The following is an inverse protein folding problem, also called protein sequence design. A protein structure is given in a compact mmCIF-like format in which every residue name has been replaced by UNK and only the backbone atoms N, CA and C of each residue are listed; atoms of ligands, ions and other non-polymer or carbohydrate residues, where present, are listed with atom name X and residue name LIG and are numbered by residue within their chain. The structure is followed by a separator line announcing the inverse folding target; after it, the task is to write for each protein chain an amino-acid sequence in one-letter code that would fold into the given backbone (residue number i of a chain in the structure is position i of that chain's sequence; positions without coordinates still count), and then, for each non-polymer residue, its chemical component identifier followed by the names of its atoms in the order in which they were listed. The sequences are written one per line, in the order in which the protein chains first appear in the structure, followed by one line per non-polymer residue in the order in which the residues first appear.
data_IF_175010163504
#
_entry.id   IF_175010163504
#
_cell.length_a   1.000
_cell.length_b   1.000
_cell.length_c   1.000
_cell.angle_alpha   90.00
_cell.angle_beta   90.00
_cell.angle_gamma   90.00
#
_symmetry.space_group_name_H-M   'P 1'
#
loop_
_entity.id
_entity.type
_entity.pdbx_description
1 polymer ?
#
# COMPACT_ATOMS: atom_id res chain seq x y z
N UNK A 1 6.33 0.78 42.09
CA UNK A 1 7.38 -0.06 41.89
C UNK A 1 7.00 -0.46 40.72
N UNK A 2 8.21 -0.65 39.59
CA UNK A 2 7.99 -1.10 38.25
C UNK A 2 8.44 -2.96 38.53
N UNK A 3 7.28 -3.15 37.85
CA UNK A 3 7.26 -4.66 37.70
C UNK A 3 8.65 -5.33 36.94
N UNK A 4 9.91 -5.62 37.92
CA UNK A 4 10.31 -6.95 37.56
C UNK A 4 10.11 -7.62 35.93
N UNK A 5 10.86 -7.17 34.85
CA UNK A 5 10.24 -7.79 33.60
C UNK A 5 10.80 -9.17 33.68
N UNK A 6 9.85 -10.41 33.32
CA UNK A 6 10.52 -11.79 32.77
C UNK A 6 11.46 -11.70 31.60
N UNK A 7 12.72 -12.80 31.73
CA UNK A 7 13.55 -12.78 31.00
C UNK A 7 13.06 -12.23 29.18
N UNK A 8 13.93 -11.43 28.84
CA UNK A 8 13.70 -11.41 27.08
C UNK A 8 13.57 -12.39 26.12
N UNK A 9 14.05 -13.58 26.73
CA UNK A 9 14.18 -14.64 25.70
C UNK A 9 12.93 -15.78 25.89
N UNK A 10 12.62 -15.39 27.15
CA UNK A 10 11.18 -16.32 27.94
C UNK A 10 10.17 -15.56 26.83
N UNK A 11 10.35 -14.05 26.43
CA UNK A 11 8.93 -13.52 25.93
C UNK A 11 9.36 -13.79 24.50
N UNK A 12 10.78 -13.67 23.97
CA UNK A 12 10.81 -14.29 22.50
C UNK A 12 10.42 -15.57 22.39
N UNK A 13 11.09 -16.64 23.01
CA UNK A 13 10.33 -18.02 22.78
C UNK A 13 8.82 -18.25 22.67
N UNK A 14 8.29 -17.08 23.25
CA UNK A 14 6.54 -17.37 23.52
C UNK A 14 5.91 -16.55 21.92
N UNK A 15 6.05 -15.66 22.15
CA UNK A 15 5.93 -14.58 20.63
C UNK A 15 6.20 -15.61 19.55
N UNK A 16 7.25 -16.22 19.45
CA UNK A 16 7.28 -17.02 18.20
C UNK A 16 6.35 -18.42 18.30
N UNK A 17 6.46 -18.71 18.94
CA UNK A 17 4.95 -19.76 19.45
C UNK A 17 3.79 -20.25 19.18
N UNK A 18 3.91 -18.82 19.61
CA UNK A 18 2.26 -18.59 19.59
C UNK A 18 1.74 -17.87 18.10
N UNK A 19 3.20 -17.26 17.60
CA UNK A 19 2.90 -16.70 15.94
C UNK A 19 2.78 -17.81 15.07
N UNK A 20 3.15 -19.24 15.87
CA UNK A 20 3.33 -20.46 15.10
C UNK A 20 2.59 -22.03 15.34
N UNK A 21 1.79 -21.19 16.54
CA UNK A 21 1.05 -22.28 17.26
C UNK A 21 2.42 -23.47 17.09
N UNK A 22 3.02 -23.84 17.23
CA UNK A 22 4.62 -24.89 17.00
C UNK A 22 5.35 -24.60 17.56
N UNK A 23 5.93 -25.10 18.71
CA UNK A 23 7.79 -25.54 19.68
C UNK A 23 8.44 -25.56 17.92
N UNK A 24 8.13 -26.49 17.29
CA UNK A 24 9.25 -26.92 16.31
C UNK A 24 9.36 -25.76 15.34
N UNK A 25 8.24 -25.37 15.18
CA UNK A 25 8.40 -23.92 13.82
C UNK A 25 9.71 -22.68 14.60
N UNK A 26 9.31 -22.52 16.07
CA UNK A 26 9.68 -21.56 16.75
C UNK A 26 11.24 -21.75 16.93
N UNK A 27 10.96 -23.44 17.06
CA UNK A 27 12.58 -23.21 17.33
C UNK A 27 13.67 -23.43 16.11
N UNK A 28 13.12 -23.66 15.02
CA UNK A 28 13.79 -23.51 14.00
C UNK A 28 13.94 -21.79 13.38
N UNK A 29 13.45 -21.04 13.50
CA UNK A 29 12.96 -19.53 13.70
C UNK A 29 14.01 -18.81 14.46
N UNK A 30 14.13 -19.71 15.57
CA UNK A 30 15.14 -18.50 16.88
C UNK A 30 16.38 -19.56 16.52
N UNK A 31 16.91 -20.60 15.96
CA UNK A 31 17.96 -21.03 15.40
C UNK A 31 18.08 -21.79 16.69
N UNK A 32 17.18 -22.21 17.70
CA UNK A 32 17.65 -23.08 18.58
C UNK A 32 16.78 -24.84 18.83
N UNK A 33 17.43 -25.32 20.19
CA UNK A 33 15.95 -26.85 20.01
C UNK A 33 15.00 -26.69 20.22
N UNK A 34 13.90 -27.57 20.39
CA UNK A 34 12.35 -26.96 20.82
C UNK A 34 12.26 -27.33 21.76
N UNK A 35 13.24 -28.40 22.79
CA UNK A 35 13.67 -28.49 24.14
C UNK A 35 13.79 -26.93 24.76
N UNK A 36 14.68 -26.36 24.48
CA UNK A 36 15.17 -24.35 25.01
C UNK A 36 13.93 -23.74 24.89
N UNK A 37 12.82 -23.78 23.57
CA UNK A 37 11.97 -22.91 23.22
C UNK A 37 10.45 -23.46 24.59
N UNK A 38 10.49 -24.84 24.51
CA UNK A 38 9.70 -25.44 25.55
C UNK A 38 10.35 -24.72 27.19
N UNK A 39 11.69 -24.95 27.33
CA UNK A 39 12.31 -24.14 28.56
C UNK A 39 11.69 -22.70 28.98
N UNK A 40 11.97 -22.04 27.80
CA UNK A 40 12.09 -20.54 28.38
C UNK A 40 9.96 -20.34 28.22
N UNK A 41 9.45 -20.93 27.48
CA UNK A 41 7.86 -20.69 28.15
C UNK A 41 7.85 -21.22 28.95
N UNK A 42 8.35 -22.20 29.80
CA UNK A 42 7.48 -22.49 31.10
C UNK A 42 8.37 -21.62 31.90
N UNK A 43 9.73 -21.08 31.89
CA UNK A 43 10.24 -19.65 32.76
C UNK A 43 9.20 -18.57 32.59
N UNK A 44 8.73 -18.51 31.43
CA UNK A 44 7.60 -17.26 31.49
C UNK A 44 6.53 -18.04 32.53
N UNK A 45 5.88 -18.82 31.81
CA UNK A 45 4.63 -19.15 32.42
C UNK A 45 4.67 -18.99 34.33
N UNK A 46 6.11 -19.87 34.51
CA UNK A 46 6.38 -19.75 36.12
C UNK A 46 6.54 -18.23 37.02
N UNK A 47 7.25 -16.99 35.97
CA UNK A 47 7.34 -16.02 36.43
C UNK A 47 5.63 -15.38 35.75
N UNK A 48 4.97 -15.37 35.31
CA UNK A 48 3.37 -14.94 35.14
C UNK A 48 2.99 -15.70 36.45
N UNK A 49 2.89 -16.91 36.52
CA UNK A 49 1.81 -18.02 37.44
C UNK A 49 0.50 -18.59 36.74
N UNK A 50 0.87 -18.58 35.61
CA UNK A 50 -0.47 -18.70 34.28
C UNK A 50 0.01 -19.24 33.43
N UNK A 51 -0.42 -20.81 32.90
CA UNK A 51 -0.17 -21.40 31.56
C UNK A 51 -0.62 -20.29 30.53
N UNK A 52 0.40 -19.67 29.48
CA UNK A 52 0.32 -19.13 28.30
C UNK A 52 -0.39 -20.34 26.71
N UNK A 53 0.37 -21.32 27.13
CA UNK A 53 -0.36 -22.43 25.90
C UNK A 53 -1.37 -23.71 26.63
N UNK A 54 -2.05 -24.10 25.83
CA UNK A 54 -2.47 -25.40 26.13
C UNK A 54 -2.76 -26.31 25.27
N UNK A 55 -3.10 -27.56 25.18
CA UNK A 55 -3.00 -28.73 24.51
C UNK A 55 -4.54 -29.52 23.65
N UNK A 56 -4.49 -28.59 23.02
CA UNK A 56 -6.39 -29.30 22.42
C UNK A 56 -5.95 -30.47 21.69
N UNK A 57 -7.20 -31.36 20.99
CA UNK A 57 -6.64 -32.46 20.31
C UNK A 57 -6.16 -32.17 18.56
N UNK A 58 -6.10 -30.75 18.44
CA UNK A 58 -5.57 -30.32 16.97
C UNK A 58 -3.62 -29.73 17.48
N UNK A 59 -3.55 -29.68 18.28
CA UNK A 59 -1.91 -28.78 18.80
C UNK A 59 -2.22 -28.24 19.83
N UNK A 60 -1.02 -27.12 19.65
CA UNK A 60 -0.56 -26.53 20.84
C UNK A 60 -1.68 -25.02 20.39
N UNK A 61 -2.41 -24.57 21.35
CA UNK A 61 -3.54 -23.50 20.97
C UNK A 61 -2.82 -22.56 22.79
N UNK A 62 -3.18 -20.94 22.20
CA UNK A 62 -3.43 -20.10 23.65
C UNK A 62 -4.38 -20.18 24.42
N UNK A 63 -4.08 -20.17 25.59
CA UNK A 63 -5.09 -19.65 26.51
C UNK A 63 -5.70 -17.92 26.30
N UNK A 64 -6.60 -17.37 27.52
CA UNK A 64 -6.62 -16.68 27.34
C UNK A 64 -5.68 -15.49 27.76
N UNK A 65 -4.74 -15.81 28.83
CA UNK A 65 -3.76 -15.86 29.56
C UNK A 65 -2.63 -15.07 28.47
N UNK A 66 -2.28 -15.94 27.54
CA UNK A 66 -1.61 -16.22 26.32
C UNK A 66 -2.02 -15.26 25.47
N UNK A 67 -3.15 -15.23 25.32
CA UNK A 67 -3.70 -14.26 23.98
C UNK A 67 -3.73 -12.66 24.82
N UNK A 68 -4.13 -12.36 25.74
CA UNK A 68 -4.06 -11.26 26.12
C UNK A 68 -3.31 -10.26 26.21
N UNK A 69 -2.17 -10.45 25.98
CA UNK A 69 -0.56 -9.61 26.48
C UNK A 69 0.03 -9.46 24.73
N UNK A 70 -0.47 -10.59 23.76
CA UNK A 70 0.24 -11.06 22.53
C UNK A 70 0.39 -9.79 22.04
N UNK A 71 -0.53 -9.07 21.41
CA UNK A 71 -0.59 -8.09 20.43
C UNK A 71 1.01 -7.15 21.25
N UNK A 72 0.34 -6.63 22.15
CA UNK A 72 1.14 -5.48 22.71
C UNK A 72 3.06 -6.13 23.04
N UNK A 73 3.09 -7.31 22.74
CA UNK A 73 4.56 -8.23 23.14
C UNK A 73 5.13 -7.82 21.83
N UNK A 74 3.94 -8.40 20.62
CA UNK A 74 4.56 -8.35 19.07
C UNK A 74 4.91 -6.60 18.85
N UNK A 75 4.50 -5.65 19.06
CA UNK A 75 4.59 -4.63 19.32
C UNK A 75 5.79 -3.87 19.48
N UNK A 76 6.20 -4.25 21.52
CA UNK A 76 7.16 -3.92 22.27
C UNK A 76 8.72 -4.73 21.36
N UNK A 77 8.79 -5.99 20.58
CA UNK A 77 9.28 -6.51 19.53
C UNK A 77 9.96 -5.85 18.55
N UNK A 78 8.88 -5.58 17.34
CA UNK A 78 8.90 -4.56 16.56
C UNK A 78 9.46 -3.26 16.56
N UNK A 79 9.29 -2.94 17.86
CA UNK A 79 10.20 -1.28 18.72
C UNK A 79 11.30 -1.47 18.92
N UNK A 80 11.77 -3.03 19.36
CA UNK A 80 13.02 -2.97 19.68
C UNK A 80 13.57 -3.22 18.20
N UNK A 81 13.50 -4.19 17.15
CA UNK A 81 14.07 -4.79 16.06
C UNK A 81 14.34 -3.21 15.20
N UNK A 82 13.00 -2.16 15.27
CA UNK A 82 13.71 -0.91 14.56
C UNK A 82 14.26 -0.07 15.80
N UNK A 83 14.68 0.09 16.85
CA UNK A 83 15.74 0.61 17.43
C UNK A 83 17.31 -0.13 16.80
N UNK A 84 17.26 -1.00 16.56
CA UNK A 84 18.37 -1.72 16.12
C UNK A 84 18.87 -1.34 14.96
N UNK A 85 17.69 -1.39 13.58
CA UNK A 85 17.95 -0.90 12.81
C UNK A 85 18.20 0.54 12.77
N UNK A 86 18.05 1.41 13.31
CA UNK A 86 18.05 3.12 13.55
C UNK A 86 19.85 2.58 14.21
N UNK A 87 20.00 2.02 14.92
CA UNK A 87 21.68 2.25 15.50
C UNK A 87 22.24 1.45 14.31
N UNK A 88 22.07 0.51 13.57
CA UNK A 88 23.03 0.21 12.39
C UNK A 88 22.81 1.14 11.02
N UNK A 89 21.86 1.91 10.75
CA UNK A 89 21.56 2.92 10.25
C UNK A 89 22.65 4.00 10.55
N UNK A 90 22.68 4.44 11.95
CA UNK A 90 23.80 5.48 12.05
C UNK A 90 25.11 5.35 10.89
N UNK A 91 25.29 3.82 10.58
CA UNK A 91 26.99 3.74 10.11
C UNK A 91 26.52 3.72 8.39
N UNK A 92 25.12 3.74 8.25
CA UNK A 92 25.28 3.37 6.25
C UNK A 92 23.74 3.98 6.04
N UNK A 93 24.42 5.11 5.18
CA UNK A 93 23.22 5.44 3.95
C UNK A 93 22.63 4.16 3.40
N UNK A 94 21.50 3.73 3.74
CA UNK A 94 21.00 2.61 3.44
C UNK A 94 20.08 2.41 2.28
N UNK A 95 19.86 1.09 2.20
CA UNK A 95 18.48 0.62 1.10
C UNK A 95 17.69 1.30 2.03
N UNK A 96 16.31 1.67 0.89
CA UNK A 96 14.86 2.39 1.52
C UNK A 96 14.19 1.44 0.25
N UNK A 97 13.40 0.47 1.61
CA UNK A 97 12.32 -0.43 1.23
C UNK A 97 10.79 -0.15 0.69
N UNK A 98 10.55 0.15 -0.38
CA UNK A 98 9.19 1.22 -0.53
C UNK A 98 7.87 -0.08 -1.00
N UNK A 99 7.01 -0.07 -0.25
CA UNK A 99 5.92 -1.26 -0.95
C UNK A 99 4.74 -0.48 -1.96
N UNK A 100 4.54 -0.55 -3.05
CA UNK A 100 4.06 0.57 -3.50
C UNK A 100 3.02 -0.06 -4.30
N UNK A 101 1.47 0.75 -4.85
CA UNK A 101 0.99 0.04 -5.68
C UNK A 101 1.25 -0.09 -7.06
N UNK A 102 1.42 -1.37 -8.34
CA UNK A 102 1.79 -1.62 -9.35
C UNK A 102 1.79 -0.11 -10.74
N UNK A 103 0.66 0.07 -10.29
CA UNK A 103 0.22 1.27 -11.63
C UNK A 103 0.75 2.74 -11.05
N UNK A 104 1.15 3.09 -9.59
CA UNK A 104 1.22 4.29 -8.87
C UNK A 104 2.86 4.20 -9.17
N UNK A 105 3.30 2.76 -8.61
CA UNK A 105 5.00 2.90 -9.19
C UNK A 105 5.40 3.27 -10.53
N UNK A 106 4.68 2.72 -11.62
CA UNK A 106 4.70 2.58 -12.93
C UNK A 106 4.27 4.48 -13.50
N UNK A 107 3.68 4.80 -13.30
CA UNK A 107 2.62 6.10 -13.91
C UNK A 107 3.38 7.44 -12.80
N UNK A 108 3.42 7.57 -11.64
CA UNK A 108 3.61 8.37 -10.88
C UNK A 108 4.90 8.42 -10.13
N UNK A 109 5.41 7.38 -9.34
CA UNK A 109 6.88 7.16 -8.37
C UNK A 109 7.94 6.95 -9.64
N UNK A 110 8.36 6.50 -10.49
CA UNK A 110 9.33 6.22 -11.31
C UNK A 110 9.99 7.14 -11.96
N UNK A 111 8.74 7.73 -13.11
CA UNK A 111 8.74 8.95 -13.50
C UNK A 111 9.76 10.13 -12.51
N UNK A 112 9.68 10.28 -11.38
CA UNK A 112 10.08 11.46 -10.71
C UNK A 112 11.37 10.58 -9.77
N UNK A 113 11.55 9.78 -9.78
CA UNK A 113 12.44 8.93 -8.78
C UNK A 113 13.76 9.18 -9.02
N UNK A 114 14.01 9.98 -9.74
CA UNK A 114 15.68 10.23 -10.27
C UNK A 114 15.38 11.62 -9.82
N UNK A 115 14.97 11.82 -9.49
CA UNK A 115 14.93 13.50 -8.45
C UNK A 115 15.75 13.20 -7.39
N UNK A 116 14.76 12.53 -6.84
CA UNK A 116 15.33 11.75 -5.49
C UNK A 116 16.54 11.20 -5.25
N UNK A 117 17.13 10.67 -5.73
CA UNK A 117 18.38 9.44 -5.92
C UNK A 117 19.33 10.71 -6.64
N UNK A 118 18.95 12.01 -6.96
CA UNK A 118 19.80 13.19 -7.32
C UNK A 118 20.22 13.59 -6.14
N UNK A 119 18.79 13.89 -5.39
CA UNK A 119 19.35 14.37 -4.31
C UNK A 119 19.96 13.77 -3.04
N UNK A 120 19.77 12.60 -3.03
CA UNK A 120 20.27 11.78 -2.07
C UNK A 120 21.07 10.48 -2.46
N UNK A 121 21.94 10.71 -3.24
CA UNK A 121 22.76 9.42 -4.34
C UNK A 121 22.90 8.27 -3.04
N UNK A 122 23.08 8.57 -1.69
CA UNK A 122 23.86 7.52 -0.62
C UNK A 122 22.33 6.50 -0.24
N UNK A 123 21.32 6.97 -0.77
CA UNK A 123 19.78 5.92 -0.54
C UNK A 123 19.63 5.11 -1.71
N UNK A 124 20.23 3.97 -1.56
CA UNK A 124 19.58 3.12 -2.74
C UNK A 124 17.54 3.18 -2.53
N UNK A 125 16.62 2.99 -3.31
CA UNK A 125 15.94 2.83 -3.23
C UNK A 125 14.98 1.38 -3.90
N UNK A 126 14.56 0.72 -3.33
CA UNK A 126 14.03 -0.45 -4.01
C UNK A 126 11.99 -0.57 -3.62
N UNK A 127 11.93 -0.52 -4.89
CA UNK A 127 10.31 -0.38 -4.83
C UNK A 127 10.64 -1.94 -5.34
N UNK A 128 9.15 -2.42 -4.63
CA UNK A 128 8.33 -3.64 -4.52
C UNK A 128 6.93 -2.93 -4.52
N UNK A 129 7.19 -3.60 -6.02
CA UNK A 129 5.13 -3.26 -6.49
C UNK A 129 4.34 -4.26 -6.26
N UNK A 130 3.29 -4.13 -5.45
CA UNK A 130 2.25 -4.98 -4.87
C UNK A 130 0.89 -4.56 -4.79
N UNK A 131 0.18 -5.21 -4.99
CA UNK A 131 -0.98 -4.81 -3.92
C UNK A 131 -1.92 -5.64 -2.74
N UNK A 132 -0.86 -6.27 -2.32
CA UNK A 132 -0.91 -7.05 -0.86
C UNK A 132 -0.81 -5.91 0.42
N UNK A 133 -1.78 -6.17 1.18
CA UNK A 133 -1.18 -5.56 2.21
C UNK A 133 0.25 -5.99 2.57
N UNK A 134 1.03 -4.86 3.08
CA UNK A 134 2.35 -4.74 3.69
C UNK A 134 2.15 -5.34 5.50
N UNK A 135 2.83 -6.15 5.38
CA UNK A 135 3.22 -6.96 7.17
C UNK A 135 4.89 -6.69 7.20
N UNK A 136 4.83 -5.00 8.08
CA UNK A 136 6.10 -4.17 8.59
C UNK A 136 7.14 -4.96 9.03
N UNK A 137 5.96 -5.64 9.59
CA UNK A 137 7.12 -6.95 11.06
C UNK A 137 8.09 -8.14 10.00
N UNK A 138 7.56 -8.16 8.94
CA UNK A 138 7.80 -9.50 8.02
C UNK A 138 8.86 -9.45 6.89
N UNK A 139 7.85 -8.07 6.04
CA UNK A 139 8.53 -7.82 4.76
C UNK A 139 9.91 -7.09 4.72
N UNK A 140 10.46 -6.62 5.54
CA UNK A 140 11.78 -5.63 5.29
C UNK A 140 11.37 -4.59 4.90
N UNK A 141 9.87 -3.85 5.07
CA UNK A 141 9.46 -3.18 4.07
C UNK A 141 9.83 -1.44 5.09
N UNK A 142 10.56 -0.64 4.45
CA UNK A 142 10.35 0.68 5.37
C UNK A 142 8.85 1.78 5.21
N UNK A 143 8.35 1.67 4.12
CA UNK A 143 7.29 2.30 3.96
C UNK A 143 6.32 2.06 2.74
N UNK A 144 5.51 2.24 3.08
CA UNK A 144 4.19 1.78 2.09
C UNK A 144 3.40 3.09 1.15
N UNK A 145 3.25 2.57 0.12
CA UNK A 145 1.97 4.05 -0.68
C UNK A 145 1.19 3.26 -1.22
N UNK A 146 0.03 3.54 -0.79
CA UNK A 146 -1.17 2.51 -1.03
C UNK A 146 -2.36 3.61 -1.12
N UNK A 147 -3.50 3.08 -2.11
CA UNK A 147 -4.23 3.40 -2.55
C UNK A 147 -5.76 3.39 -1.59
N UNK A 148 -6.82 4.06 -1.05
CA UNK A 148 -7.47 3.67 -0.07
C UNK A 148 -8.72 4.87 0.46
N UNK A 149 -9.39 4.34 1.30
CA UNK A 149 -10.13 5.72 2.12
C UNK A 149 -9.26 6.17 3.14
N UNK A 150 -8.04 5.03 3.72
CA UNK A 150 -7.35 5.81 4.82
C UNK A 150 -7.84 4.85 5.79
N UNK A 151 -7.51 4.98 7.17
CA UNK A 151 -7.46 4.36 8.31
C UNK A 151 -6.90 3.17 9.05
N UNK A 152 -5.80 3.36 8.33
CA UNK A 152 -4.87 1.97 8.98
C UNK A 152 -3.96 1.37 10.18
N UNK A 153 -4.98 1.07 10.86
CA UNK A 153 -4.84 1.17 12.11
C UNK A 153 -3.02 0.27 12.86
N UNK A 154 -3.02 1.28 13.63
CA UNK A 154 -1.16 0.98 14.14
C UNK A 154 -0.31 1.62 13.45
N UNK A 155 -0.58 2.43 12.26
CA UNK A 155 0.46 2.98 11.66
C UNK A 155 0.09 4.26 11.53
N UNK A 156 1.11 4.76 11.09
CA UNK A 156 1.39 6.51 10.72
C UNK A 156 1.21 6.36 9.25
N UNK A 157 -0.11 7.58 8.85
CA UNK A 157 -0.59 7.35 7.82
C UNK A 157 -0.83 9.00 7.33
N UNK A 158 -0.34 9.12 5.99
CA UNK A 158 -0.54 10.68 5.22
C UNK A 158 -1.53 11.02 4.08
N UNK A 159 -1.87 11.67 3.66
CA UNK A 159 -2.78 11.30 2.91
C UNK A 159 -1.51 12.52 1.72
N UNK A 160 -1.40 11.84 0.85
CA UNK A 160 -0.02 12.10 -0.41
C UNK A 160 -0.89 13.14 -1.57
N UNK A 161 -2.08 12.41 -2.33
CA UNK A 161 -2.89 12.93 -3.44
C UNK A 161 -4.28 12.81 -3.10
N UNK A 162 -5.15 13.67 -3.30
CA UNK A 162 -6.40 13.42 -3.74
C UNK A 162 -6.84 12.72 -5.27
N UNK A 163 -7.51 12.41 -5.65
CA UNK A 163 -8.25 11.63 -6.79
C UNK A 163 -9.52 11.47 -7.54
N UNK A 164 -9.06 12.19 -8.81
CA UNK A 164 -10.68 12.24 -9.64
C UNK A 164 -10.08 11.10 -10.73
N UNK A 165 -11.89 10.99 -10.92
CA UNK A 165 -11.67 9.88 -12.06
C UNK A 165 -12.10 10.85 -13.28
N UNK A 166 -11.26 10.49 -14.37
CA UNK A 166 -11.38 10.73 -15.75
C UNK A 166 -11.38 10.22 -16.95
N UNK A 167 -12.24 10.26 -18.07
CA UNK A 167 -12.14 9.30 -18.98
C UNK A 167 -11.05 9.86 -19.62
N UNK A 168 -10.02 9.22 -20.27
CA UNK A 168 -9.08 9.61 -21.50
C UNK A 168 -9.19 8.39 -22.88
N UNK A 169 -8.44 8.84 -23.68
CA UNK A 169 -8.31 7.86 -24.79
C UNK A 169 -6.85 8.60 -25.58
N UNK A 170 -6.45 7.48 -26.78
CA UNK A 170 -5.44 7.87 -27.49
C UNK A 170 -6.16 9.04 -28.43
N UNK A 171 -5.02 10.21 -29.11
CA UNK A 171 -5.54 11.00 -29.91
C UNK A 171 -6.28 10.56 -31.22
N UNK A 172 -5.57 9.81 -31.46
CA UNK A 172 -6.08 8.57 -32.74
C UNK A 172 -6.86 8.03 -32.58
N UNK A 173 -7.50 7.68 -31.43
CA UNK A 173 -8.68 6.99 -31.15
C UNK A 173 -9.91 7.72 -31.44
N UNK A 174 -9.59 9.09 -31.25
CA UNK A 174 -11.05 10.34 -30.93
C UNK A 174 -10.43 10.78 -32.22
N UNK A 175 -9.79 10.68 -33.03
CA UNK A 175 -9.93 10.70 -34.44
C UNK A 175 -10.47 10.23 -35.15
N UNK A 176 -10.77 8.92 -34.97
CA UNK A 176 -11.20 7.61 -35.80
C UNK A 176 -12.90 7.18 -35.41
N UNK A 177 -12.95 7.73 -34.47
CA UNK A 177 -14.67 7.96 -33.93
C UNK A 177 -15.55 8.74 -34.36
N UNK A 178 -16.71 8.62 -34.05
CA UNK A 178 -17.84 9.56 -34.35
C UNK A 178 -17.44 11.09 -33.31
N UNK A 179 -17.59 11.96 -33.45
CA UNK A 179 -17.33 12.95 -32.49
C UNK A 179 -18.24 12.81 -31.58
N UNK A 180 -17.52 12.71 -30.04
CA UNK A 180 -17.60 13.00 -28.30
C UNK A 180 -18.20 14.52 -27.97
N UNK A 181 -19.62 14.81 -28.05
CA UNK A 181 -20.32 15.77 -27.74
C UNK A 181 -20.04 15.94 -26.53
N UNK A 182 -21.03 14.66 -26.15
CA UNK A 182 -21.66 14.76 -24.88
C UNK A 182 -21.09 13.10 -24.38
N UNK A 183 -21.66 12.79 -22.89
CA UNK A 183 -21.24 11.50 -22.65
C UNK A 183 -21.89 10.29 -23.06
N UNK A 184 -23.13 10.63 -23.66
CA UNK A 184 -24.50 9.89 -24.03
C UNK A 184 -23.60 9.30 -25.09
N UNK A 185 -22.78 9.98 -25.75
CA UNK A 185 -21.93 9.45 -27.15
C UNK A 185 -21.06 8.75 -27.18
N UNK A 186 -20.66 8.18 -25.59
CA UNK A 186 -20.62 6.60 -25.75
C UNK A 186 -20.95 5.68 -25.76
N UNK A 187 -22.10 5.70 -26.54
CA UNK A 187 -23.36 4.67 -26.33
C UNK A 187 -22.57 4.12 -27.67
N UNK A 188 -22.45 2.69 -27.43
CA UNK A 188 -21.50 1.95 -28.71
C UNK A 188 -19.66 2.47 -28.56
N UNK A 189 -19.39 2.93 -28.23
CA UNK A 189 -17.81 3.21 -27.68
C UNK A 189 -17.24 2.18 -26.83
N UNK A 190 -16.03 1.41 -27.47
CA UNK A 190 -15.65 0.53 -26.19
C UNK A 190 -15.41 0.73 -24.99
N UNK A 191 -15.52 0.80 -23.95
CA UNK A 191 -15.01 1.29 -22.82
C UNK A 191 -14.32 0.11 -22.06
N UNK A 192 -13.20 1.01 -21.53
CA UNK A 192 -11.89 0.11 -20.78
C UNK A 192 -12.19 0.21 -18.82
N UNK A 193 -12.12 -0.76 -18.73
CA UNK A 193 -12.33 -1.24 -16.95
C UNK A 193 -11.27 -1.26 -15.92
N UNK A 194 -10.94 -0.33 -14.80
CA UNK A 194 -10.27 -1.02 -13.65
C UNK A 194 -10.54 -1.53 -12.97
N UNK A 195 -10.64 -2.91 -12.57
CA UNK A 195 -10.67 -3.61 -11.43
C UNK A 195 -9.77 -4.01 -10.49
N UNK A 196 -8.89 -3.18 -10.69
CA UNK A 196 -7.27 -2.90 -9.41
C UNK A 196 -8.24 -2.87 -8.16
N UNK A 197 -9.17 -2.35 -7.68
CA UNK A 197 -9.67 -2.29 -6.23
C UNK A 197 -10.81 -3.38 -6.19
N UNK A 198 -9.84 -4.34 -5.81
CA UNK A 198 -10.54 -5.85 -6.13
C UNK A 198 -11.91 -5.84 -4.75
N UNK A 199 -13.35 -6.16 -5.52
CA UNK A 199 -14.26 -5.95 -4.46
C UNK A 199 -14.85 -4.84 -3.50
N UNK A 200 -14.71 -3.70 -3.36
CA UNK A 200 -15.30 -2.60 -3.16
C UNK A 200 -16.25 -1.89 -3.63
N UNK A 201 -17.85 -1.98 -3.19
CA UNK A 201 -18.56 -1.32 -4.17
C UNK A 201 -18.32 -0.03 -4.36
N UNK A 202 -17.20 0.90 -3.10
CA UNK A 202 -18.04 2.46 -2.80
C UNK A 202 -16.27 2.83 -4.24
N UNK A 203 -15.67 1.74 -4.75
CA UNK A 203 -14.78 2.07 -5.66
C UNK A 203 -15.03 2.58 -7.08
N UNK A 204 -15.11 3.46 -7.57
CA UNK A 204 -15.52 4.69 -8.30
C UNK A 204 -15.49 3.93 -9.86
N UNK A 205 -16.24 3.92 -10.61
CA UNK A 205 -16.18 3.08 -11.93
C UNK A 205 -17.21 3.43 -13.23
N UNK A 206 -17.29 3.08 -14.15
CA UNK A 206 -18.06 3.55 -14.78
C UNK A 206 -19.31 4.45 -14.75
N UNK A 207 -20.30 3.02 -14.31
CA UNK A 207 -21.52 3.72 -13.84
C UNK A 207 -21.99 4.81 -12.98
N UNK A 208 -20.82 5.21 -12.09
CA UNK A 208 -20.79 6.24 -11.35
C UNK A 208 -20.49 7.68 -12.03
N UNK A 209 -19.32 7.17 -13.45
CA UNK A 209 -19.15 8.75 -13.45
C UNK A 209 -20.06 8.97 -14.40
N UNK A 210 -20.80 8.20 -15.28
CA UNK A 210 -21.93 8.27 -16.52
C UNK A 210 -22.88 9.16 -15.98
N UNK A 211 -23.37 8.68 -14.63
CA UNK A 211 -24.73 9.09 -13.88
C UNK A 211 -24.26 10.29 -13.89
N UNK A 212 -22.99 10.85 -12.94
CA UNK A 212 -22.24 12.08 -12.69
C UNK A 212 -22.09 13.21 -14.20
N UNK A 213 -22.20 12.51 -15.32
CA UNK A 213 -22.29 13.38 -16.34
C UNK A 213 -23.71 13.12 -17.39
N UNK A 214 -24.67 12.45 -16.53
CA UNK A 214 -25.84 12.58 -17.48
C UNK A 214 -26.10 11.84 -18.63
N UNK A 215 -25.81 10.63 -18.50
CA UNK A 215 -25.36 9.63 -19.55
C UNK A 215 -26.29 8.32 -19.37
N UNK A 216 -27.36 8.14 -19.46
CA UNK A 216 -27.99 6.93 -18.72
C UNK A 216 -28.49 5.89 -20.03
N UNK A 217 -28.02 6.25 -21.38
CA UNK A 217 -28.21 5.45 -22.55
C UNK A 217 -26.63 4.34 -22.69
N UNK A 218 -25.81 4.66 -21.80
CA UNK A 218 -24.69 4.02 -22.24
C UNK A 218 -24.63 2.78 -21.47
N UNK A 219 -24.30 1.60 -21.96
CA UNK A 219 -24.05 0.35 -20.60
C UNK A 219 -23.18 0.35 -20.04
N UNK A 220 -22.74 0.75 -19.00
CA UNK A 220 -21.12 0.70 -18.37
C UNK A 220 -20.87 -0.51 -17.75
N UNK A 221 -21.34 -1.72 -18.20
CA UNK A 221 -21.04 -2.91 -17.96
C UNK A 221 -20.09 -3.46 -18.76
N UNK A 222 -20.39 -2.93 -20.12
CA UNK A 222 -19.55 -3.61 -21.35
C UNK A 222 -18.50 -3.02 -21.56
N UNK A 223 -17.58 -3.90 -22.01
CA UNK A 223 -15.55 -3.61 -22.18
C UNK A 223 -15.19 -4.83 -21.74
N UNK A 224 -13.80 -4.09 -22.48
CA UNK A 224 -12.64 -5.10 -21.76
C UNK A 224 -12.21 -4.50 -20.33
N UNK A 225 -11.77 -5.34 -19.70
CA UNK A 225 -11.62 -5.39 -17.78
C UNK A 225 -10.33 -5.67 -17.80
N UNK A 226 -9.27 -5.22 -16.96
CA UNK A 226 -8.07 -4.97 -16.19
C UNK A 226 -7.96 -4.67 -15.03
N UNK A 227 -7.44 -5.44 -14.31
CA UNK A 227 -7.05 -5.98 -12.85
C UNK A 227 -5.69 -4.69 -12.49
N UNK A 228 -5.36 -3.78 -13.33
CA UNK A 228 -4.28 -3.07 -12.72
C UNK A 228 -4.75 -1.63 -13.87
N UNK A 229 -4.87 -0.63 -12.94
CA UNK A 229 -5.02 0.98 -13.76
C UNK A 229 -3.70 0.81 -14.72
N UNK A 230 -2.75 0.84 -14.87
CA UNK A 230 -1.53 1.31 -15.72
C UNK A 230 -2.08 0.23 -16.99
N UNK A 231 -2.32 -0.67 -16.93
CA UNK A 231 -2.93 -1.49 -18.20
C UNK A 231 -4.31 -1.00 -18.59
N UNK A 232 -5.15 -0.21 -17.94
CA UNK A 232 -6.05 0.20 -18.40
C UNK A 232 -5.64 0.96 -19.10
N UNK A 233 -4.73 2.18 -18.61
CA UNK A 233 -4.19 3.56 -19.32
C UNK A 233 -3.02 2.96 -20.81
N UNK A 234 -2.55 1.79 -20.70
CA UNK A 234 -2.34 1.59 -21.75
C UNK A 234 -2.38 1.05 -22.95
N UNK A 235 -4.07 0.98 -22.52
CA UNK A 235 -5.29 0.21 -23.25
C UNK A 235 -5.33 1.71 -23.87
N UNK A 236 -6.05 2.54 -23.51
CA UNK A 236 -6.22 3.70 -24.10
C UNK A 236 -5.30 4.27 -25.47
N UNK A 237 -4.27 4.26 -24.46
CA UNK A 237 -2.92 4.62 -25.14
C UNK A 237 -3.03 3.97 -26.80
N UNK A 238 -2.97 2.49 -26.93
CA UNK A 238 -3.13 1.60 -27.97
C UNK A 238 -4.60 1.88 -28.48
N UNK A 239 -5.38 2.87 -28.37
CA UNK A 239 -6.62 3.19 -29.27
C UNK A 239 -7.23 2.21 -28.86
N UNK A 240 -7.38 1.18 -27.66
CA UNK A 240 -8.51 -0.01 -27.68
C UNK A 240 -9.69 0.76 -27.24
N UNK A 241 -10.23 2.13 -26.59
CA UNK A 241 -11.17 2.96 -26.40
C UNK A 241 -10.99 3.45 -25.15
N UNK A 242 -12.00 4.08 -25.08
CA UNK A 242 -11.86 4.97 -23.60
C UNK A 242 -12.09 4.48 -22.04
N UNK A 243 -10.61 5.26 -21.84
CA UNK A 243 -10.79 4.62 -20.29
C UNK A 243 -10.94 5.43 -19.08
N UNK A 244 -11.75 4.92 -18.26
CA UNK A 244 -11.78 5.91 -16.88
C UNK A 244 -10.54 5.40 -15.85
N UNK A 245 -10.16 6.36 -15.69
CA UNK A 245 -8.64 6.23 -15.14
C UNK A 245 -8.44 7.36 -13.51
N UNK A 246 -8.04 7.11 -12.87
CA UNK A 246 -7.37 7.76 -11.90
C UNK A 246 -6.58 9.40 -12.14
N UNK A 247 -6.68 10.51 -12.12
CA UNK A 247 -6.20 11.62 -12.91
C UNK A 247 -4.47 11.28 -12.91
N UNK A 248 -3.93 11.38 -11.57
CA UNK A 248 -2.31 11.58 -11.45
C UNK A 248 -1.43 10.56 -12.14
N UNK A 249 -3.01 9.48 -12.25
CA UNK A 249 -1.24 8.22 -12.99
C UNK A 249 -1.58 8.20 -14.65
N UNK A 250 -3.00 9.13 -14.99
CA UNK A 250 -2.76 9.82 -16.68
C UNK A 250 -1.99 11.12 -17.08
N UNK A 251 -1.52 12.23 -15.79
CA UNK A 251 -1.14 13.05 -15.89
C UNK A 251 -0.14 13.32 -17.04
N UNK A 252 1.04 12.83 -16.77
CA UNK A 252 2.15 12.12 -17.46
C UNK A 252 1.68 11.98 -18.89
N UNK A 253 0.88 11.43 -19.29
CA UNK A 253 0.59 10.15 -20.45
C UNK A 253 -0.30 11.39 -21.43
N UNK A 254 -1.28 12.47 -20.37
CA UNK A 254 -1.81 13.46 -21.34
C UNK A 254 -0.67 14.68 -21.11
N UNK A 255 0.51 14.93 -20.49
CA UNK A 255 1.60 16.09 -20.86
C UNK A 255 2.38 15.70 -22.14
N UNK A 256 2.55 14.30 -22.21
CA UNK A 256 3.00 14.09 -22.92
C UNK A 256 2.34 14.23 -24.57
N UNK A 257 1.17 14.18 -24.63
CA UNK A 257 0.08 14.46 -25.61
C UNK A 257 -0.03 12.28 -26.31
N UNK A 258 0.09 11.39 -25.32
CA UNK A 258 -0.05 10.42 -25.63
C UNK A 258 -1.61 9.85 -25.38
N UNK A 259 -2.14 10.53 -24.59
CA UNK A 259 -3.64 10.56 -24.11
C UNK A 259 -4.42 12.08 -24.37
N UNK A 260 -5.43 12.05 -24.15
CA UNK A 260 -6.46 13.23 -24.32
C UNK A 260 -7.81 13.14 -23.67
N UNK A 261 -8.30 13.87 -23.00
CA UNK A 261 -9.15 14.09 -21.93
C UNK A 261 -10.65 14.48 -23.32
N UNK A 262 -11.91 13.57 -23.56
CA UNK A 262 -12.46 13.80 -24.25
C UNK A 262 -13.71 14.50 -23.99
N UNK A 263 -13.86 14.75 -22.37
CA UNK A 263 -15.02 15.49 -21.66
C UNK A 263 -13.71 16.06 -20.93
N UNK A 264 -14.91 17.16 -20.31
CA UNK A 264 -14.40 18.08 -18.84
C UNK A 264 -14.55 17.39 -17.74
N UNK A 265 -15.89 16.57 -17.64
CA UNK A 265 -16.07 15.76 -17.13
C UNK A 265 -15.33 15.33 -15.86
N UNK A 266 -14.85 15.64 -14.57
CA UNK A 266 -14.67 14.70 -13.32
C UNK A 266 -15.51 14.47 -12.47
N UNK A 267 -15.05 12.83 -11.88
CA UNK A 267 -15.83 12.38 -11.05
C UNK A 267 -14.83 12.67 -9.45
N UNK A 268 -14.97 13.46 -8.50
CA UNK A 268 -14.19 13.45 -7.78
C UNK A 268 -14.84 11.82 -6.39
N UNK A 269 -13.64 11.85 -6.13
CA UNK A 269 -13.36 10.15 -5.04
C UNK A 269 -13.07 10.54 -3.99
N UNK A 270 -13.52 9.98 -2.78
CA UNK A 270 -13.21 9.95 -1.45
C UNK A 270 -11.90 9.05 -0.89
N UNK A 271 -11.40 8.32 -2.09
CA UNK A 271 -9.96 7.51 -1.88
C UNK A 271 -9.41 8.33 -2.59
N UNK A 272 -8.17 7.96 -1.94
CA UNK A 272 -6.66 8.95 -1.93
C UNK A 272 -5.35 8.17 -2.02
N UNK A 273 -4.14 8.62 -2.42
CA UNK A 273 -2.48 7.96 -2.11
C UNK A 273 -2.53 8.48 -0.86
N UNK A 274 -2.34 7.60 0.24
CA UNK A 274 -1.37 7.25 1.23
C UNK A 274 -0.17 6.82 1.24
N UNK A 275 1.25 7.70 2.03
CA UNK A 275 2.24 7.03 2.85
C UNK A 275 1.80 6.86 3.74
N UNK A 276 1.80 5.50 4.14
CA UNK A 276 1.53 4.75 5.32
C UNK A 276 3.29 4.05 5.81
N UNK A 277 3.72 4.17 7.64
CA UNK A 277 5.06 3.91 8.03
C UNK A 277 4.32 2.89 9.25
N UNK A 278 5.35 2.11 9.45
CA UNK A 278 5.46 2.25 11.27
C UNK A 278 5.56 3.95 12.14
N UNK A 279 5.07 3.70 13.55
CA UNK A 279 6.03 4.84 13.82
C UNK A 279 7.30 4.61 14.31
N UNK A 280 7.63 4.10 14.38
CA UNK A 280 9.73 3.72 14.86
C UNK A 280 10.04 3.92 13.58
N UNK A 281 9.52 3.74 12.20
CA UNK A 281 10.61 4.20 11.03
C UNK A 281 10.45 5.13 10.65
N UNK A 282 9.86 6.24 11.26
CA UNK A 282 9.38 7.57 10.49
C UNK A 282 10.57 8.29 10.87
N UNK A 283 11.64 8.44 11.96
CA UNK A 283 12.36 9.20 12.48
C UNK A 283 14.30 8.58 11.49
N UNK A 284 14.33 7.73 10.89
CA UNK A 284 14.90 6.79 9.94
C UNK A 284 15.60 8.14 9.05
N UNK A 285 16.92 8.62 9.02
CA UNK A 285 17.01 9.46 7.43
C UNK A 285 16.21 9.39 6.18
N UNK A 286 16.51 8.13 5.71
CA UNK A 286 15.97 7.55 4.69
C UNK A 286 14.10 7.77 4.55
N UNK A 287 14.08 7.58 5.56
CA UNK A 287 12.22 7.66 5.56
C UNK A 287 11.77 8.79 5.78
N UNK A 288 12.52 9.72 6.49
CA UNK A 288 12.56 11.05 6.57
C UNK A 288 12.48 12.20 5.59
N UNK A 289 13.84 11.89 4.58
CA UNK A 289 14.21 12.20 3.46
C UNK A 289 12.97 12.28 2.48
N UNK A 290 12.38 10.76 2.26
CA UNK A 290 11.90 10.33 0.94
C UNK A 290 10.53 10.74 1.50
N UNK A 291 10.01 10.56 2.40
CA UNK A 291 8.39 11.32 3.19
C UNK A 291 8.11 12.91 2.70
N UNK A 292 9.41 14.22 2.57
CA UNK A 292 9.56 14.95 2.35
C UNK A 292 10.01 15.15 0.96
N UNK A 293 10.57 14.67 -0.22
CA UNK A 293 10.54 14.51 -1.06
C UNK A 293 8.99 14.32 -1.91
N UNK A 294 8.00 13.51 -0.88
CA UNK A 294 6.92 12.97 -1.78
C UNK A 294 6.09 13.94 -1.68
N UNK A 295 6.15 14.67 -0.37
CA UNK A 295 5.26 16.06 0.08
C UNK A 295 5.53 17.22 -1.29
N UNK A 296 6.27 17.18 -1.43
CA UNK A 296 7.24 18.68 -2.43
C UNK A 296 6.94 18.04 -4.20
N UNK A 297 6.89 16.60 -4.19
CA UNK A 297 6.20 16.22 -5.38
C UNK A 297 5.01 15.95 -5.61
N UNK A 298 3.71 15.99 -4.50
CA UNK A 298 2.62 16.17 -4.39
C UNK A 298 1.53 17.55 -4.38
N UNK A 299 2.62 18.88 -3.97
CA UNK A 299 2.24 20.10 -3.46
C UNK A 299 1.60 20.47 -4.93
N UNK A 300 2.51 20.29 -5.82
CA UNK A 300 2.75 21.01 -7.40
C UNK A 300 1.53 20.63 -7.87
N UNK A 301 1.01 19.10 -7.80
CA UNK A 301 -0.44 18.34 -8.30
C UNK A 301 -1.77 19.24 -7.94
N UNK A 302 -1.69 19.10 -6.45
CA UNK A 302 -3.29 19.70 -5.98
C UNK A 302 -3.76 21.16 -6.23
N UNK A 303 -2.09 21.95 -6.82
CA UNK A 303 -2.49 23.44 -7.90
C UNK A 303 -3.07 23.12 -9.09
N UNK A 304 -2.16 22.71 -10.07
CA UNK A 304 -2.72 21.84 -11.10
C UNK A 304 -4.40 21.37 -11.56
N UNK A 305 -4.52 20.50 -10.04
CA UNK A 305 -6.16 20.30 -10.15
C UNK A 305 -7.00 21.04 -10.08
N UNK A 306 -6.88 22.14 -9.33
CA UNK A 306 -7.60 22.89 -8.86
C UNK A 306 -7.96 24.19 -9.70
N UNK A 307 -6.95 23.95 -11.41
CA UNK A 307 -7.07 24.85 -12.54
C UNK A 307 -7.67 24.56 -13.41
N UNK A 308 -7.77 23.02 -13.67
CA UNK A 308 -8.65 21.84 -14.74
C UNK A 308 -9.64 21.70 -14.63
#
# INVERSE_FOLDING_TARGET
MRRSMPPLNALKAFEAAARHLSISLAAQELNVTPAAISHQVRQLEDYIGLPVFERNGRGLALTDAGSAGLRDLRNGFASLEAAMDAIESLGETGVLNVSVAPSFASKWLLPRLSSFEAEHPEIDVHVSASMQLTDFSNDGIDIAIRYGAGGYQDLVFEKLLTETLIPVCSPDFLRNIQPLSSASDLAGVALLHDDSPDNDPSCPNWDMWLRAAGATNVDASRGARYNQASLVIEAAMLGRGVALTKSALAAGDIEAGRLVRPFATVLPVDFAYYFVAPKAKLNLPKVSFFREWLRQQTTGESALQAVA
#
